data_IF_338964054224
#
_entry.id   IF_338964054224
#
_cell.length_a   1.000
_cell.length_b   1.000
_cell.length_c   1.000
_cell.angle_alpha   90.00
_cell.angle_beta   90.00
_cell.angle_gamma   90.00
#
_symmetry.space_group_name_H-M   'P 1'
#
loop_
_entity.id
_entity.type
_entity.pdbx_description
1 polymer ?
#
# COMPACT_ATOMS: atom_id res chain seq x y z
N UNK A 1 -30.00 -30.20 2.28
CA UNK A 1 -30.22 -28.92 2.56
C UNK A 1 -28.96 -28.62 3.26
N UNK A 2 -28.51 -28.18 2.05
CA UNK A 2 -27.36 -27.57 2.42
C UNK A 2 -27.15 -25.81 2.93
N UNK A 3 -26.38 -25.95 4.22
CA UNK A 3 -26.14 -24.51 4.59
C UNK A 3 -25.73 -23.71 3.57
N UNK A 4 -26.15 -22.70 3.13
CA UNK A 4 -25.31 -21.62 2.18
C UNK A 4 -25.03 -20.75 3.30
N UNK A 5 -23.35 -21.27 3.65
CA UNK A 5 -22.48 -20.52 4.54
C UNK A 5 -22.43 -19.14 3.85
N UNK A 6 -22.72 -18.39 4.41
CA UNK A 6 -22.37 -16.94 4.03
C UNK A 6 -20.97 -16.88 3.93
N UNK A 7 -20.94 -15.96 2.49
CA UNK A 7 -19.41 -15.59 2.52
C UNK A 7 -19.10 -14.70 3.51
N UNK A 8 -17.69 -14.62 4.03
CA UNK A 8 -16.89 -13.86 4.93
C UNK A 8 -16.79 -12.57 5.02
N UNK A 9 -17.33 -11.61 4.76
CA UNK A 9 -17.69 -10.41 5.16
C UNK A 9 -16.94 -9.51 5.61
N UNK A 10 -16.19 -9.04 5.27
CA UNK A 10 -14.69 -8.37 6.01
C UNK A 10 -14.31 -6.37 5.36
N UNK A 11 -13.93 -6.00 6.15
CA UNK A 11 -13.40 -5.17 5.84
C UNK A 11 -11.45 -4.51 6.51
N UNK A 12 -11.17 -3.59 5.69
CA UNK A 12 -9.99 -3.38 6.05
C UNK A 12 -10.08 -1.79 6.81
N UNK A 13 -9.37 -1.61 7.90
CA UNK A 13 -9.37 -0.85 8.98
C UNK A 13 -7.60 -0.05 9.07
N UNK A 14 -7.90 1.36 8.87
CA UNK A 14 -6.51 2.15 8.84
C UNK A 14 -6.94 3.13 9.73
N UNK A 15 -5.97 3.22 10.49
CA UNK A 15 -5.76 4.59 11.50
C UNK A 15 -4.37 4.81 11.70
N UNK A 16 -3.39 5.91 10.87
CA UNK A 16 -2.02 6.44 10.87
C UNK A 16 -1.42 5.39 10.15
N UNK A 17 -0.43 4.62 10.88
CA UNK A 17 0.49 3.39 10.63
C UNK A 17 -0.32 1.90 10.58
N UNK A 18 -1.38 2.16 11.40
CA UNK A 18 -2.04 0.96 11.98
C UNK A 18 -3.30 0.48 11.03
N UNK A 19 -2.98 -0.80 10.65
CA UNK A 19 -3.85 -1.67 9.69
C UNK A 19 -4.59 -3.19 10.62
N UNK A 20 -5.79 -3.00 10.52
CA UNK A 20 -6.58 -4.17 10.69
C UNK A 20 -7.34 -4.59 10.10
N UNK A 21 -7.77 -6.17 9.40
CA UNK A 21 -8.86 -6.71 9.52
C UNK A 21 -9.44 -6.76 10.24
N UNK A 22 -11.01 -6.69 10.02
CA UNK A 22 -12.46 -6.71 10.84
C UNK A 22 -13.47 -7.12 10.24
N UNK A 23 -14.68 -8.17 10.85
CA UNK A 23 -16.01 -8.66 9.95
C UNK A 23 -16.34 -7.37 10.28
N UNK A 24 -17.29 -7.72 9.40
CA UNK A 24 -18.69 -6.72 9.11
C UNK A 24 -19.70 -6.96 10.15
N UNK A 25 -19.91 -7.71 10.68
CA UNK A 25 -20.62 -8.08 12.04
C UNK A 25 -19.74 -7.71 13.38
N UNK A 26 -19.00 -7.55 13.35
CA UNK A 26 -18.18 -7.12 14.71
C UNK A 26 -17.79 -5.64 14.73
N UNK A 27 -17.86 -4.82 13.33
CA UNK A 27 -17.45 -3.98 13.47
C UNK A 27 -19.03 -2.72 13.97
N UNK A 28 -18.12 -2.58 15.50
CA UNK A 28 -18.95 -1.25 16.48
C UNK A 28 -18.05 -0.66 17.04
N UNK A 29 -18.49 0.40 17.93
CA UNK A 29 -17.42 1.19 18.63
C UNK A 29 -16.54 0.62 19.48
N UNK A 30 -17.14 -0.36 20.43
CA UNK A 30 -16.18 -1.09 21.56
C UNK A 30 -15.21 -1.63 20.86
N UNK A 31 -15.40 -2.41 19.65
CA UNK A 31 -14.32 -2.88 19.01
C UNK A 31 -13.09 -1.96 18.44
N UNK A 32 -13.66 -0.95 17.71
CA UNK A 32 -13.00 0.18 17.20
C UNK A 32 -11.92 0.50 18.20
N UNK A 33 -12.82 1.16 19.61
CA UNK A 33 -11.88 1.64 20.43
C UNK A 33 -10.93 0.42 21.28
N UNK A 34 -10.77 -0.75 21.13
CA UNK A 34 -9.97 -2.02 21.58
C UNK A 34 -8.81 -2.14 20.57
N UNK A 35 -9.06 -1.78 19.31
CA UNK A 35 -8.55 -1.68 18.33
C UNK A 35 -7.16 -1.01 17.99
N UNK A 36 -7.77 0.69 17.84
CA UNK A 36 -7.18 2.03 17.70
C UNK A 36 -6.86 2.93 18.87
N UNK A 37 -7.45 2.37 20.01
CA UNK A 37 -7.46 3.35 21.27
C UNK A 37 -8.53 4.98 20.88
N UNK A 38 -9.55 4.98 20.01
CA UNK A 38 -10.78 6.05 20.17
C UNK A 38 -11.42 6.17 21.09
N UNK A 39 -12.23 6.99 21.03
CA UNK A 39 -12.88 8.05 22.01
C UNK A 39 -14.05 7.04 21.17
N UNK A 40 -15.47 6.01 22.33
CA UNK A 40 -16.55 6.25 21.76
C UNK A 40 -17.47 6.72 20.89
N UNK A 41 -17.38 7.97 21.76
CA UNK A 41 -18.36 9.38 21.36
C UNK A 41 -17.90 9.89 20.46
N UNK A 42 -16.73 9.66 19.63
CA UNK A 42 -16.34 10.31 19.07
C UNK A 42 -15.70 9.49 17.62
N UNK A 43 -15.90 8.65 17.20
CA UNK A 43 -15.70 7.65 16.32
C UNK A 43 -16.42 7.45 15.38
N UNK A 44 -15.78 7.65 14.09
CA UNK A 44 -16.11 7.68 13.11
C UNK A 44 -15.56 7.11 11.85
N UNK A 45 -15.78 6.59 10.41
CA UNK A 45 -15.13 5.81 9.59
C UNK A 45 -15.56 6.81 8.66
N UNK A 46 -14.33 6.71 7.19
CA UNK A 46 -14.08 7.47 6.62
C UNK A 46 -13.81 6.41 4.74
N UNK A 47 -14.88 6.03 4.04
CA UNK A 47 -13.69 5.29 3.20
C UNK A 47 -12.33 5.97 2.50
N UNK A 48 -11.48 5.37 2.00
CA UNK A 48 -10.39 5.71 1.39
C UNK A 48 -10.45 6.26 0.26
N UNK A 49 -11.73 5.73 -0.72
CA UNK A 49 -11.73 5.84 -2.03
C UNK A 49 -12.50 6.99 -2.55
N UNK A 50 -13.72 7.10 -1.54
CA UNK A 50 -14.74 7.73 -1.96
C UNK A 50 -14.87 8.69 -0.99
N UNK A 51 -14.50 8.83 0.29
CA UNK A 51 -14.34 10.23 1.06
C UNK A 51 -15.73 9.61 1.83
N UNK A 52 -16.76 8.91 1.76
CA UNK A 52 -17.99 8.69 2.21
C UNK A 52 -18.05 8.25 3.54
N UNK A 53 -18.49 9.28 4.66
CA UNK A 53 -18.38 8.89 6.07
C UNK A 53 -19.61 8.08 6.69
N UNK A 54 -18.87 7.28 7.23
CA UNK A 54 -20.43 6.03 8.00
C UNK A 54 -20.20 6.55 9.72
N UNK A 55 -21.55 6.69 10.46
CA UNK A 55 -21.43 6.89 11.48
C UNK A 55 -22.11 5.78 12.49
N UNK A 56 -21.65 5.80 14.10
CA UNK A 56 -22.51 4.53 14.44
C UNK A 56 -23.61 4.66 14.75
N UNK A 57 -24.01 3.75 14.80
CA UNK A 57 -26.09 3.94 15.02
C UNK A 57 -26.07 4.25 16.93
N UNK A 58 -26.82 5.21 17.02
CA UNK A 58 -26.70 5.38 18.62
C UNK A 58 -27.04 4.79 19.43
N UNK A 59 -27.77 3.69 19.35
CA UNK A 59 -28.37 2.88 20.14
C UNK A 59 -27.62 1.11 20.16
N UNK A 60 -27.10 0.86 19.25
CA UNK A 60 -26.25 -0.60 18.84
C UNK A 60 -24.99 0.20 19.06
N UNK A 61 -24.55 1.36 18.50
CA UNK A 61 -22.96 1.64 17.96
C UNK A 61 -22.64 0.38 16.96
N UNK A 62 -23.30 0.12 16.30
CA UNK A 62 -22.93 -0.14 14.91
C UNK A 62 -22.88 0.47 13.96
N UNK A 63 -22.27 -0.21 12.84
CA UNK A 63 -21.78 0.20 11.37
C UNK A 63 -23.03 -0.52 10.58
N UNK A 64 -23.35 0.78 9.64
CA UNK A 64 -24.20 0.43 8.60
C UNK A 64 -23.66 0.87 7.15
N UNK A 65 -24.41 -0.32 6.55
CA UNK A 65 -23.92 0.29 5.13
C UNK A 65 -22.25 -0.20 4.62
N UNK A 66 -21.93 -1.03 5.24
CA UNK A 66 -20.61 -1.19 4.45
C UNK A 66 -20.79 -1.89 3.82
N UNK A 67 -19.54 -2.05 2.84
CA UNK A 67 -19.31 -3.01 1.77
C UNK A 67 -18.11 -4.07 1.93
N UNK A 68 -18.28 -5.17 1.94
CA UNK A 68 -16.88 -6.64 1.68
C UNK A 68 -15.84 -5.80 0.90
N UNK A 69 -14.45 -5.86 1.89
CA UNK A 69 -13.13 -5.57 1.05
C UNK A 69 -13.40 -3.73 1.10
N UNK A 70 -13.73 -3.33 1.36
CA UNK A 70 -13.69 -1.81 1.43
C UNK A 70 -12.41 -1.52 2.72
N UNK A 71 -12.31 -0.36 2.47
CA UNK A 71 -11.09 0.55 3.16
C UNK A 71 -11.45 1.57 3.59
N UNK A 72 -10.94 1.71 4.98
CA UNK A 72 -12.08 2.44 6.34
C UNK A 72 -11.13 3.30 7.19
N UNK A 73 -10.77 4.50 6.77
CA UNK A 73 -10.02 4.96 7.68
C UNK A 73 -10.74 5.29 9.19
N UNK A 74 -10.03 4.89 10.25
CA UNK A 74 -10.65 5.22 11.70
C UNK A 74 -10.64 6.87 12.23
N UNK A 75 -11.67 7.49 12.03
CA UNK A 75 -11.27 8.73 12.62
C UNK A 75 -11.80 8.91 14.23
N UNK A 76 -11.92 9.76 14.89
CA UNK A 76 -12.02 10.21 16.36
C UNK A 76 -10.82 10.44 17.15
N UNK A 77 -11.40 10.71 18.34
CA UNK A 77 -10.19 11.36 19.35
C UNK A 77 -9.56 10.22 20.22
N UNK A 78 -8.45 10.45 20.53
CA UNK A 78 -7.74 9.64 21.08
C UNK A 78 -8.45 9.55 22.67
N UNK A 79 -7.86 8.44 23.34
CA UNK A 79 -8.78 8.20 24.53
C UNK A 79 -8.27 8.67 25.40
N UNK A 80 -8.94 9.81 26.06
CA UNK A 80 -7.51 10.61 27.29
C UNK A 80 -6.83 9.44 28.08
N UNK A 81 -5.60 9.18 28.54
CA UNK A 81 -5.20 8.46 29.25
C UNK A 81 -5.15 8.50 30.80
N UNK A 82 -6.15 9.74 31.63
CA UNK A 82 -6.52 9.85 32.29
C UNK A 82 -7.63 8.96 33.40
N UNK A 83 -8.00 7.99 32.37
CA UNK A 83 -9.46 7.25 32.44
C UNK A 83 -9.15 5.64 32.34
N UNK A 84 -7.84 5.11 32.27
CA UNK A 84 -7.89 3.74 32.63
C UNK A 84 -7.53 3.08 33.89
N UNK A 85 -9.17 2.85 34.41
CA UNK A 85 -9.48 1.86 35.93
C UNK A 85 -9.27 1.09 34.74
N UNK A 86 -7.62 0.17 35.69
CA UNK A 86 -7.39 -0.65 35.15
C UNK A 86 -8.59 -2.14 36.22
N UNK A 87 -9.85 -2.84 35.28
CA UNK A 87 -10.48 -3.56 36.24
C UNK A 87 -9.47 -5.01 35.57
N UNK A 88 -8.62 -5.27 36.81
CA UNK A 88 -7.92 -6.16 36.73
C UNK A 88 -9.05 -6.79 38.00
N UNK A 89 -9.78 -8.16 37.46
CA UNK A 89 -10.19 -9.58 38.20
C UNK A 89 -9.45 -10.47 38.39
N UNK A 90 -9.08 -10.10 40.02
CA UNK A 90 -8.27 -10.94 41.16
C UNK A 90 -9.07 -12.02 41.84
N UNK A 91 -9.10 -13.34 40.75
CA UNK A 91 -9.39 -14.42 42.14
C UNK A 91 -8.29 -15.10 42.36
N UNK A 92 -8.56 -15.17 43.68
CA UNK A 92 -7.29 -16.19 44.63
C UNK A 92 -7.06 -15.44 46.28
N UNK A 93 -8.26 -16.16 46.74
CA UNK A 93 -7.99 -16.57 48.39
C UNK A 93 -7.11 -17.27 48.50
N UNK A 94 -5.90 -16.93 49.65
CA UNK A 94 -6.28 -17.80 50.54
C UNK A 94 -6.62 -16.90 52.49
N UNK A 95 -6.98 -18.00 53.02
CA UNK A 95 -6.99 -18.21 54.63
C UNK A 95 -6.04 -17.42 55.36
N UNK A 96 -6.92 -16.69 56.78
CA UNK A 96 -6.31 -16.38 57.46
C UNK A 96 -7.37 -17.11 58.38
N UNK A 97 -7.13 -18.10 59.46
CA UNK A 97 -7.31 -18.69 60.39
C UNK A 97 -7.59 -17.65 62.13
N UNK A 98 -8.61 -17.36 62.25
CA UNK A 98 -8.81 -17.04 63.50
C UNK A 98 -9.83 -17.81 64.74
N UNK A 99 -9.56 -17.73 66.17
CA UNK A 99 -10.32 -18.99 66.86
C UNK A 99 -11.29 -17.59 67.32
N UNK A 100 -12.44 -18.39 68.09
CA UNK A 100 -13.75 -17.93 68.10
C UNK A 100 -13.83 -17.02 69.58
N UNK A 101 -15.12 -17.22 70.74
CA UNK A 101 -16.13 -18.15 70.35
C UNK A 101 -17.34 -18.01 70.55
N UNK A 102 -18.13 -18.87 70.46
CA UNK A 102 -19.28 -18.93 70.51
C UNK A 102 -20.73 -18.12 70.73
N UNK A 103 -21.72 -18.11 70.21
CA UNK A 103 -23.39 -18.83 70.46
C UNK A 103 -24.32 -18.76 69.31
N UNK A 104 -24.42 -20.04 69.36
CA UNK A 104 -25.52 -20.54 69.38
C UNK A 104 -27.02 -19.71 69.22
N UNK A 105 -27.86 -19.74 67.92
CA UNK A 105 -29.28 -19.89 68.13
C UNK A 105 -29.88 -20.15 66.64
N UNK A 106 -30.50 -21.75 66.49
CA UNK A 106 -31.29 -22.01 65.23
C UNK A 106 -32.41 -20.99 64.88
N UNK A 107 -32.49 -21.17 63.80
CA UNK A 107 -34.50 -21.94 63.91
C UNK A 107 -34.84 -21.85 62.08
N UNK A 108 -35.20 -22.64 61.19
CA UNK A 108 -35.48 -22.86 60.00
C UNK A 108 -36.39 -22.05 59.22
N UNK A 109 -36.64 -22.03 58.25
CA UNK A 109 -37.75 -21.71 57.27
C UNK A 109 -38.11 -21.74 55.89
N UNK A 110 -38.70 -22.56 55.22
CA UNK A 110 -39.37 -22.70 53.67
C UNK A 110 -38.77 -21.79 52.66
N UNK A 111 -38.77 -22.24 51.31
CA UNK A 111 -38.92 -22.27 50.09
C UNK A 111 -40.18 -21.83 49.42
N UNK A 112 -40.43 -21.98 48.01
CA UNK A 112 -39.90 -21.31 47.22
C UNK A 112 -40.58 -20.48 46.17
N UNK A 113 -40.27 -20.06 44.80
CA UNK A 113 -39.17 -20.78 43.68
C UNK A 113 -40.10 -19.29 42.53
N UNK A 114 -39.23 -19.52 41.48
CA UNK A 114 -39.49 -18.58 40.49
C UNK A 114 -38.42 -18.91 39.44
N UNK A 115 -38.67 -19.34 38.73
CA UNK A 115 -37.51 -20.33 37.74
C UNK A 115 -36.95 -18.40 36.58
N UNK A 116 -35.74 -19.05 36.44
CA UNK A 116 -34.75 -17.82 35.25
C UNK A 116 -34.03 -18.79 34.30
N UNK A 117 -34.22 -18.80 33.58
CA UNK A 117 -33.81 -19.35 32.45
C UNK A 117 -32.60 -19.08 32.02
N UNK A 118 -31.76 -20.40 31.58
CA UNK A 118 -30.21 -20.07 31.32
C UNK A 118 -29.89 -19.81 30.23
N UNK A 119 -29.81 -18.41 29.83
CA UNK A 119 -29.19 -18.40 28.31
C UNK A 119 -27.53 -18.51 28.22
N UNK A 120 -27.43 -19.37 27.69
CA UNK A 120 -25.65 -19.71 27.41
C UNK A 120 -25.20 -18.60 26.43
N UNK A 121 -23.96 -17.84 26.78
CA UNK A 121 -23.06 -16.69 25.86
C UNK A 121 -22.12 -17.88 26.16
N UNK A 122 -21.36 -17.97 24.52
CA UNK A 122 -20.23 -18.65 24.72
C UNK A 122 -19.01 -17.18 24.93
N UNK A 123 -18.27 -17.53 25.30
CA UNK A 123 -16.99 -17.14 26.07
C UNK A 123 -15.95 -17.15 24.99
N UNK A 124 -15.49 -16.61 23.65
CA UNK A 124 -14.78 -16.25 22.49
C UNK A 124 -13.54 -15.64 23.16
N UNK A 125 -12.56 -16.22 23.71
CA UNK A 125 -11.15 -15.31 23.67
C UNK A 125 -10.69 -15.12 22.36
N UNK A 126 -10.57 -14.03 22.26
CA UNK A 126 -9.64 -13.44 20.87
C UNK A 126 -8.20 -13.19 21.17
N UNK A 127 -7.81 -13.41 20.38
CA UNK A 127 -5.91 -13.69 20.56
C UNK A 127 -5.81 -12.85 19.62
N UNK A 128 -5.74 -11.47 20.13
CA UNK A 128 -4.30 -10.02 19.80
C UNK A 128 -3.69 -9.76 20.46
N UNK A 129 -3.06 -9.99 19.70
CA UNK A 129 -1.16 -9.74 20.90
C UNK A 129 -1.00 -8.21 20.53
N UNK A 130 -0.91 -7.78 22.08
CA UNK A 130 -0.91 -6.62 22.30
C UNK A 130 0.55 -5.68 21.74
N UNK A 131 0.97 -5.51 21.09
CA UNK A 131 1.98 -4.48 20.66
C UNK A 131 1.85 -3.33 21.73
N UNK A 132 2.96 -2.99 22.77
CA UNK A 132 2.91 -2.20 23.65
C UNK A 132 3.09 -0.59 22.79
N UNK A 133 2.54 0.49 23.26
CA UNK A 133 2.27 1.95 22.53
C UNK A 133 3.81 2.31 23.65
N UNK A 134 4.70 3.31 22.57
CA UNK A 134 5.70 4.18 22.77
C UNK A 134 4.87 5.54 23.35
N UNK A 135 4.66 6.23 24.23
CA UNK A 135 4.47 7.31 24.89
C UNK A 135 5.01 8.33 23.57
N UNK A 136 4.55 9.61 23.86
CA UNK A 136 4.63 11.02 23.20
C UNK A 136 5.54 11.64 23.32
N UNK A 137 6.93 11.31 23.29
CA UNK A 137 8.04 12.67 23.95
C UNK A 137 8.50 12.92 22.32
N UNK A 138 8.79 14.49 22.62
CA UNK A 138 9.33 15.46 21.43
C UNK A 138 9.86 15.15 20.32
N UNK A 139 9.51 14.51 19.21
CA UNK A 139 9.46 13.53 18.06
C UNK A 139 10.79 13.43 17.13
N UNK A 140 12.05 13.30 17.98
CA UNK A 140 12.88 12.81 17.35
C UNK A 140 12.76 11.61 16.13
N UNK A 141 13.38 11.67 15.03
CA UNK A 141 13.42 10.29 14.10
C UNK A 141 14.49 9.73 14.45
N UNK A 142 14.43 8.44 14.88
CA UNK A 142 15.53 7.58 14.44
C UNK A 142 16.23 7.25 13.39
N UNK A 143 17.17 7.62 12.59
CA UNK A 143 17.57 7.10 11.36
C UNK A 143 18.58 5.82 11.44
N UNK A 144 18.14 4.96 10.67
CA UNK A 144 19.40 3.97 10.54
C UNK A 144 20.20 3.78 9.23
N UNK A 145 21.41 4.11 9.77
CA UNK A 145 22.44 4.06 8.62
C UNK A 145 23.51 3.34 8.41
N UNK A 146 23.26 2.47 7.32
CA UNK A 146 24.13 1.29 7.02
C UNK A 146 25.53 1.60 6.42
N UNK A 147 26.84 1.32 7.02
CA UNK A 147 28.11 1.48 6.55
C UNK A 147 27.71 0.03 5.13
N UNK A 148 28.23 0.42 4.16
CA UNK A 148 28.37 -0.36 3.23
C UNK A 148 29.32 -0.29 1.92
N UNK A 149 29.57 -1.27 1.58
CA UNK A 149 30.82 -1.62 0.10
C UNK A 149 29.29 -1.40 -1.10
N UNK A 150 29.44 -0.81 -2.05
CA UNK A 150 28.59 -1.08 -3.07
C UNK A 150 29.90 -1.60 -4.35
N UNK A 151 29.14 -2.18 -4.85
CA UNK A 151 29.32 -3.59 -5.90
C UNK A 151 28.50 -3.50 -7.23
N UNK A 152 28.61 -2.64 -8.97
CA UNK A 152 27.53 -2.46 -9.84
C UNK A 152 27.61 -4.11 -10.24
N UNK A 153 27.00 -4.45 -10.42
CA UNK A 153 26.24 -5.84 -11.23
C UNK A 153 24.98 -5.70 -12.19
N UNK A 154 25.04 -6.02 -13.43
CA UNK A 154 23.97 -5.96 -14.22
C UNK A 154 23.27 -5.01 -13.98
N UNK A 155 23.48 -3.77 -13.98
CA UNK A 155 22.88 -2.32 -13.45
C UNK A 155 22.42 -1.89 -12.23
N UNK A 156 22.40 -3.23 -11.10
CA UNK A 156 21.85 -2.93 -9.94
C UNK A 156 23.17 -2.97 -8.86
N UNK A 157 22.80 -1.97 -8.08
CA UNK A 157 23.85 -1.72 -6.94
C UNK A 157 23.89 -2.80 -5.89
N UNK A 158 24.86 -3.45 -5.99
CA UNK A 158 24.67 -4.56 -4.19
C UNK A 158 25.54 -3.76 -3.32
N UNK A 159 24.67 -4.02 -2.55
CA UNK A 159 25.24 -3.16 -1.17
C UNK A 159 26.15 -4.49 -0.13
N UNK A 160 27.44 -4.40 0.26
CA UNK A 160 28.05 -5.54 1.10
C UNK A 160 28.12 -4.68 2.52
N UNK A 161 26.92 -4.93 3.33
CA UNK A 161 27.25 -4.14 4.46
C UNK A 161 27.90 -4.84 5.46
N UNK A 162 28.73 -3.58 6.00
CA UNK A 162 29.95 -3.51 6.98
C UNK A 162 29.01 -3.66 8.55
N UNK A 163 28.66 -2.42 8.54
CA UNK A 163 28.51 -2.10 10.15
C UNK A 163 27.11 -0.82 9.85
N UNK A 164 26.50 -0.59 11.03
CA UNK A 164 25.18 0.45 10.73
C UNK A 164 25.45 0.74 12.28
N UNK A 165 24.62 1.93 11.90
CA UNK A 165 24.47 3.31 13.02
C UNK A 165 23.13 3.60 13.50
N UNK A 166 22.99 3.56 14.31
CA UNK A 166 21.58 4.90 14.42
C UNK A 166 21.85 6.24 15.05
N UNK A 167 21.08 7.14 14.60
CA UNK A 167 21.26 8.53 14.55
C UNK A 167 19.95 9.02 14.90
N UNK A 168 19.71 9.73 15.89
CA UNK A 168 18.68 10.78 16.23
C UNK A 168 18.63 11.63 15.54
N UNK A 169 17.52 11.99 15.43
CA UNK A 169 17.35 13.10 14.08
C UNK A 169 16.20 14.11 14.91
N UNK A 170 16.28 15.32 14.91
CA UNK A 170 14.93 16.10 15.23
C UNK A 170 14.68 17.00 13.66
N UNK A 171 13.98 18.32 14.12
CA UNK A 171 13.67 18.71 12.90
C UNK A 171 14.80 20.41 12.42
N UNK A 172 15.52 19.93 13.35
CA UNK A 172 17.09 21.16 13.26
C UNK A 172 17.99 20.28 12.86
N UNK A 173 18.11 19.09 13.15
CA UNK A 173 19.02 18.21 12.50
C UNK A 173 18.60 17.25 11.21
N UNK A 174 17.68 17.44 10.96
CA UNK A 174 16.94 16.46 10.05
C UNK A 174 17.62 16.76 8.27
N UNK A 175 18.98 16.77 8.20
CA UNK A 175 19.88 17.47 7.79
C UNK A 175 21.10 16.52 6.90
N UNK A 176 21.28 16.20 5.69
CA UNK A 176 22.20 15.14 4.95
C UNK A 176 23.55 15.74 5.93
N UNK A 177 24.04 16.50 5.87
CA UNK A 177 25.41 17.19 6.16
C UNK A 177 25.35 16.71 8.41
N UNK A 178 24.43 16.76 8.74
CA UNK A 178 24.36 16.33 10.25
C UNK A 178 25.00 14.71 10.58
N UNK A 179 23.76 13.66 9.01
CA UNK A 179 24.30 12.91 9.44
C UNK A 179 25.39 11.87 8.91
N UNK A 180 26.15 12.83 7.75
CA UNK A 180 27.55 12.96 7.35
C UNK A 180 28.57 13.22 8.34
N UNK A 181 28.49 14.23 9.05
CA UNK A 181 29.24 14.97 10.45
C UNK A 181 29.04 13.66 11.68
N UNK A 182 27.95 13.01 12.03
CA UNK A 182 27.98 11.94 13.02
C UNK A 182 28.70 10.67 12.13
N UNK A 183 28.63 10.46 10.86
CA UNK A 183 28.93 8.99 10.58
C UNK A 183 30.58 9.63 10.63
N UNK A 184 31.26 10.74 10.10
CA UNK A 184 32.20 11.00 10.49
C UNK A 184 32.74 11.05 11.77
N UNK A 185 32.59 11.30 12.52
CA UNK A 185 32.56 11.46 14.23
C UNK A 185 32.85 10.20 14.97
N UNK A 186 31.87 8.60 13.80
CA UNK A 186 31.36 7.92 14.42
C UNK A 186 33.08 6.93 13.58
N UNK A 187 33.00 6.93 12.49
CA UNK A 187 33.63 6.16 11.31
C UNK A 187 34.84 6.28 11.21
N UNK A 188 35.65 7.69 11.03
CA UNK A 188 36.70 8.41 11.01
C UNK A 188 36.88 8.87 9.99
N UNK A 189 35.92 8.51 8.25
CA UNK A 189 36.38 9.06 7.11
C UNK A 189 34.47 9.74 6.51
N UNK A 190 35.09 10.02 5.30
CA UNK A 190 33.76 10.51 4.95
C UNK A 190 33.06 9.93 3.94
N UNK A 191 32.08 9.86 3.91
CA UNK A 191 31.16 9.06 3.09
C UNK A 191 29.88 10.00 2.40
N UNK A 192 29.66 9.10 1.41
CA UNK A 192 28.09 9.39 0.50
C UNK A 192 27.24 8.61 1.27
N UNK A 193 26.22 9.36 1.14
CA UNK A 193 25.03 8.80 1.39
C UNK A 193 24.17 8.19 0.01
N UNK A 194 23.76 7.36 0.31
CA UNK A 194 23.29 6.07 -0.89
C UNK A 194 21.34 6.22 -0.55
N UNK A 195 20.45 5.63 -1.62
CA UNK A 195 19.57 5.14 -1.59
C UNK A 195 19.74 3.57 -1.95
N UNK A 196 18.54 3.04 -1.88
CA UNK A 196 18.85 1.38 -1.73
C UNK A 196 19.10 0.78 -3.48
N UNK A 197 18.97 2.18 -4.42
CA UNK A 197 19.03 2.03 -6.11
C UNK A 197 20.01 2.88 -6.20
N UNK A 198 21.38 3.05 -4.86
CA UNK A 198 22.46 3.82 -5.54
C UNK A 198 22.36 5.17 -5.76
N UNK A 199 21.25 5.88 -5.72
CA UNK A 199 21.45 7.05 -6.02
C UNK A 199 21.78 7.86 -4.79
N UNK A 200 23.01 8.96 -4.96
CA UNK A 200 23.46 9.67 -4.24
C UNK A 200 22.47 10.92 -3.40
N UNK A 201 22.02 10.75 -2.28
CA UNK A 201 20.81 11.98 -1.52
C UNK A 201 21.53 13.36 -1.52
N UNK A 202 22.02 13.94 -1.79
CA UNK A 202 22.59 15.30 -2.26
C UNK A 202 21.36 16.34 -1.06
N UNK A 203 22.27 16.98 -0.84
CA UNK A 203 21.55 17.99 0.54
C UNK A 203 20.54 19.14 -0.51
N UNK A 204 19.98 18.75 -1.55
CA UNK A 204 18.90 19.41 -1.43
C UNK A 204 18.00 19.62 -1.29
N UNK A 205 16.97 20.48 -0.91
CA UNK A 205 16.12 20.65 -0.24
C UNK A 205 14.70 19.42 0.10
N UNK A 206 14.62 18.61 -0.74
CA UNK A 206 13.76 17.62 -0.58
C UNK A 206 14.03 16.42 0.24
N UNK A 207 15.76 16.81 0.56
CA UNK A 207 16.21 15.93 1.84
C UNK A 207 16.44 16.32 2.91
N UNK A 208 16.13 18.06 3.30
CA UNK A 208 15.85 18.29 4.66
C UNK A 208 14.27 18.36 5.18
N UNK A 209 14.60 18.04 6.67
CA UNK A 209 13.21 18.24 7.12
C UNK A 209 13.00 16.72 8.24
N UNK A 210 12.22 16.49 8.66
CA UNK A 210 11.93 14.96 9.77
C UNK A 210 11.22 13.66 9.00
N UNK A 211 10.23 14.51 7.98
CA UNK A 211 9.40 13.61 6.80
C UNK A 211 10.25 13.02 5.82
N UNK A 212 11.32 12.83 5.57
CA UNK A 212 11.90 12.70 4.79
C UNK A 212 12.50 11.40 5.65
N UNK A 213 13.31 11.53 6.87
CA UNK A 213 13.95 10.50 7.61
C UNK A 213 13.04 9.78 8.10
N UNK A 214 12.09 10.07 8.62
CA UNK A 214 11.08 8.87 9.37
C UNK A 214 10.70 7.65 8.73
N UNK A 215 10.79 8.04 7.50
CA UNK A 215 10.22 6.75 6.59
C UNK A 215 10.57 5.03 7.04
N UNK A 216 9.61 4.32 7.63
CA UNK A 216 10.21 3.48 8.23
C UNK A 216 10.65 2.21 7.19
N UNK A 217 10.74 2.36 5.95
CA UNK A 217 11.02 1.16 4.92
C UNK A 217 12.29 1.77 3.90
N UNK A 218 12.57 3.37 4.41
CA UNK A 218 13.81 3.59 3.74
C UNK A 218 15.10 2.89 3.93
N UNK A 219 16.04 2.62 3.59
CA UNK A 219 17.62 2.07 4.04
C UNK A 219 18.09 3.11 3.50
N UNK A 220 19.44 3.77 4.16
CA UNK A 220 20.04 4.36 3.81
C UNK A 220 21.50 3.83 3.80
N UNK A 221 22.22 3.70 2.79
CA UNK A 221 23.75 3.49 3.06
C UNK A 221 24.86 4.08 2.79
N UNK A 222 25.46 3.98 3.61
CA UNK A 222 27.12 4.89 3.48
C UNK A 222 28.21 4.26 2.87
N UNK A 223 28.99 5.35 1.52
CA UNK A 223 29.75 4.51 1.16
C UNK A 223 30.79 5.39 0.49
N UNK A 224 32.05 5.31 0.63
CA UNK A 224 33.21 6.06 0.86
C UNK A 224 33.20 6.94 -0.87
N UNK A 225 33.14 8.14 -0.44
CA UNK A 225 33.15 9.12 -1.72
C UNK A 225 34.47 8.74 -3.01
N UNK A 226 35.52 8.29 -2.51
CA UNK A 226 36.74 7.27 -3.75
C UNK A 226 35.88 6.33 -4.34
N UNK A 227 35.59 5.58 -3.80
CA UNK A 227 34.40 4.72 -4.97
C UNK A 227 33.46 5.07 -6.16
N UNK A 228 32.73 5.82 -5.27
CA UNK A 228 31.74 6.65 -6.42
C UNK A 228 32.36 7.42 -7.66
N UNK A 229 33.69 8.07 -7.52
CA UNK A 229 34.26 8.46 -8.36
C UNK A 229 34.74 7.45 -9.60
N UNK A 230 35.21 6.50 -9.25
CA UNK A 230 35.44 5.40 -10.30
C UNK A 230 35.10 4.67 -11.28
N UNK A 231 33.28 5.09 -10.77
CA UNK A 231 32.24 4.45 -11.57
C UNK A 231 31.99 5.34 -12.58
N UNK A 232 31.83 6.17 -12.07
CA UNK A 232 31.77 7.34 -13.26
C UNK A 232 32.48 7.68 -14.46
N UNK A 233 33.98 7.22 -14.26
CA UNK A 233 34.70 7.08 -15.07
C UNK A 233 35.05 5.89 -16.03
N UNK A 234 34.77 4.83 -15.62
CA UNK A 234 35.00 4.10 -16.39
C UNK A 234 33.97 3.67 -17.72
N UNK A 235 32.77 4.62 -17.54
CA UNK A 235 31.36 4.64 -18.52
C UNK A 235 31.67 5.53 -19.71
N UNK A 236 32.87 6.41 -19.59
CA UNK A 236 33.82 7.52 -20.73
C UNK A 236 34.82 6.72 -21.48
N UNK A 237 35.41 5.90 -20.88
CA UNK A 237 36.61 5.25 -21.36
C UNK A 237 36.94 3.74 -22.52
N UNK A 238 35.30 3.71 -23.06
CA UNK A 238 35.39 2.87 -23.88
C UNK A 238 35.32 3.35 -25.05
N UNK A 239 35.42 4.59 -25.61
CA UNK A 239 35.10 4.98 -27.65
C UNK A 239 36.58 5.67 -27.05
N UNK A 240 37.32 5.52 -28.24
CA UNK A 240 38.40 5.78 -28.85
C UNK A 240 40.21 5.99 -27.98
N UNK A 241 40.72 5.06 -28.32
CA UNK A 241 42.22 5.11 -28.26
C UNK A 241 42.45 5.29 -29.98
N UNK A 242 43.03 6.89 -30.42
CA UNK A 242 43.66 6.38 -31.54
C UNK A 242 44.65 7.87 -31.32
N UNK A 243 46.17 7.56 -31.96
CA UNK A 243 47.25 8.08 -32.33
C UNK A 243 48.01 9.39 -32.44
N UNK A 244 49.21 9.07 -32.16
CA UNK A 244 50.20 10.56 -32.72
C UNK A 244 50.10 11.96 -32.12
N UNK A 245 51.26 12.58 -31.74
CA UNK A 245 52.86 12.43 -32.15
C UNK A 245 53.36 13.84 -31.92
N UNK A 246 54.41 13.90 -31.13
CA UNK A 246 55.52 14.94 -31.02
C UNK A 246 55.23 16.66 -30.97
N UNK A 247 56.33 17.27 -30.21
CA UNK A 247 56.81 18.09 -30.23
C UNK A 247 56.36 19.35 -30.98
N UNK A 248 56.19 20.88 -30.01
CA UNK A 248 57.41 21.73 -30.20
C UNK A 248 56.89 23.45 -29.37
N UNK A 249 57.92 23.73 -28.97
CA UNK A 249 57.84 24.60 -28.01
C UNK A 249 57.46 26.18 -27.84
N UNK A 250 57.20 27.12 -26.99
CA UNK A 250 57.16 28.13 -26.82
C UNK A 250 55.81 29.57 -27.16
N UNK A 251 55.62 29.81 -26.19
CA UNK A 251 55.33 31.07 -25.52
C UNK A 251 53.93 31.66 -25.74
N UNK A 252 52.65 31.35 -25.73
CA UNK A 252 51.59 32.51 -25.69
C UNK A 252 50.59 32.04 -24.28
N UNK A 253 50.77 32.79 -23.14
CA UNK A 253 50.05 32.11 -22.01
C UNK A 253 49.07 33.57 -21.66
N UNK A 254 48.63 34.35 -22.47
CA UNK A 254 47.31 34.71 -21.99
C UNK A 254 45.53 35.14 -22.95
N UNK A 255 46.01 34.27 -23.90
CA UNK A 255 44.56 34.17 -24.70
C UNK A 255 44.25 32.53 -24.71
N UNK A 256 45.08 31.85 -24.08
CA UNK A 256 44.01 30.30 -23.97
C UNK A 256 43.48 30.29 -22.49
N UNK A 257 43.50 31.14 -21.56
CA UNK A 257 42.53 31.09 -20.42
C UNK A 257 40.80 31.28 -20.80
N UNK A 258 40.80 32.46 -21.66
CA UNK A 258 39.52 32.87 -22.33
C UNK A 258 38.45 31.42 -23.06
N UNK A 259 39.57 30.56 -23.89
CA UNK A 259 39.19 29.70 -25.01
C UNK A 259 38.65 28.76 -23.54
N UNK A 260 39.60 28.65 -22.96
CA UNK A 260 39.67 27.41 -21.39
C UNK A 260 37.81 27.28 -20.70
N UNK A 261 37.80 29.09 -20.51
CA UNK A 261 36.48 29.20 -19.60
C UNK A 261 35.66 28.68 -20.59
N UNK A 262 35.83 29.37 -21.70
CA UNK A 262 34.37 29.13 -23.04
C UNK A 262 34.01 27.53 -22.90
N UNK A 263 35.15 26.77 -23.44
CA UNK A 263 35.12 25.20 -23.58
C UNK A 263 34.22 24.82 -22.22
N UNK A 264 34.88 25.25 -21.06
CA UNK A 264 34.26 24.81 -19.68
C UNK A 264 32.33 24.90 -19.85
N UNK A 265 32.28 25.73 -20.31
CA UNK A 265 31.01 26.62 -20.41
C UNK A 265 30.00 25.87 -21.44
N UNK A 266 30.92 25.18 -22.89
CA UNK A 266 30.29 24.89 -23.69
C UNK A 266 30.36 23.30 -23.17
N UNK A 267 30.93 22.34 -22.46
CA UNK A 267 30.99 21.01 -21.67
C UNK A 267 29.68 21.10 -21.05
N UNK A 268 29.74 22.18 -20.08
CA UNK A 268 28.53 22.25 -19.16
C UNK A 268 27.40 22.29 -19.91
N UNK A 269 27.07 23.38 -20.73
CA UNK A 269 25.85 23.08 -21.41
C UNK A 269 25.55 21.92 -22.32
N UNK A 270 26.65 21.26 -22.77
CA UNK A 270 26.76 20.14 -23.12
C UNK A 270 25.97 18.86 -22.21
N UNK A 271 26.72 18.47 -21.10
CA UNK A 271 26.07 17.80 -20.37
C UNK A 271 24.44 17.83 -20.09
N UNK A 272 24.41 19.54 -20.03
CA UNK A 272 23.08 19.69 -19.46
C UNK A 272 22.23 18.93 -19.84
N UNK A 273 22.51 19.18 -21.32
CA UNK A 273 21.71 19.03 -22.70
C UNK A 273 21.80 17.15 -22.75
N UNK A 274 23.18 16.78 -22.48
CA UNK A 274 22.57 15.07 -22.37
C UNK A 274 22.03 14.73 -21.43
N UNK A 275 22.33 14.93 -20.45
CA UNK A 275 21.36 14.44 -18.46
C UNK A 275 19.47 15.03 -19.09
N UNK A 276 19.54 15.96 -19.83
CA UNK A 276 18.15 16.41 -20.32
C UNK A 276 17.37 15.79 -21.40
N UNK A 277 17.79 15.15 -21.85
CA UNK A 277 18.03 13.97 -22.95
C UNK A 277 18.04 12.72 -22.43
N UNK A 278 18.66 11.89 -21.56
CA UNK A 278 18.44 11.41 -20.54
C UNK A 278 17.37 10.95 -19.88
N UNK A 279 17.02 12.44 -19.46
CA UNK A 279 15.41 12.40 -18.05
C UNK A 279 14.24 12.67 -19.27
N UNK A 280 14.18 13.25 -20.47
CA UNK A 280 13.39 13.11 -21.44
C UNK A 280 13.35 11.15 -21.73
N UNK A 281 14.40 11.14 -22.38
CA UNK A 281 14.25 9.05 -22.39
C UNK A 281 14.53 8.82 -21.49
N UNK A 282 14.31 8.35 -20.29
CA UNK A 282 13.90 7.99 -19.05
C UNK A 282 12.66 8.25 -18.74
N UNK A 283 11.92 9.32 -18.84
CA UNK A 283 9.93 10.03 -18.87
C UNK A 283 9.74 9.07 -19.76
N UNK A 284 10.02 8.92 -21.08
CA UNK A 284 9.35 8.40 -22.31
C UNK A 284 9.51 6.77 -22.16
N UNK A 285 10.54 6.36 -21.31
CA UNK A 285 10.75 4.64 -21.29
C UNK A 285 9.83 4.77 -20.11
N UNK A 286 9.96 5.20 -18.84
CA UNK A 286 8.66 4.76 -17.65
C UNK A 286 7.60 5.02 -18.37
N UNK A 287 7.06 5.83 -19.11
CA UNK A 287 5.80 5.71 -19.50
C UNK A 287 5.20 4.91 -20.52
N UNK A 288 6.27 4.32 -21.21
CA UNK A 288 6.13 2.86 -21.61
C UNK A 288 5.97 2.06 -20.86
N UNK A 289 6.34 1.39 -19.40
CA UNK A 289 6.64 0.59 -18.77
C UNK A 289 5.00 0.90 -17.50
N UNK A 290 4.85 2.05 -17.73
CA UNK A 290 3.71 2.16 -16.64
C UNK A 290 2.45 1.26 -17.00
N UNK A 291 2.57 -0.23 -16.25
CA UNK A 291 1.56 -1.07 -16.05
C UNK A 291 0.34 -0.29 -15.33
N UNK A 292 -0.97 0.07 -15.79
CA UNK A 292 -2.06 0.48 -15.11
C UNK A 292 -2.09 -0.34 -13.86
N UNK A 293 -2.24 1.25 -12.59
CA UNK A 293 -2.43 0.80 -11.56
C UNK A 293 -3.44 -0.24 -10.74
N UNK A 294 -3.01 -1.55 -10.77
CA UNK A 294 -3.79 -2.53 -9.99
C UNK A 294 -5.44 -2.30 -9.93
N UNK A 295 -5.32 -1.30 -8.89
CA UNK A 295 -6.83 -0.84 -8.41
C UNK A 295 -7.30 -0.32 -8.96
N UNK A 296 -6.69 0.71 -10.14
CA UNK A 296 -7.81 1.36 -11.79
C UNK A 296 -7.82 0.30 -12.53
N UNK A 297 -7.24 -0.62 -12.40
CA UNK A 297 -7.70 -2.07 -13.49
C UNK A 297 -8.90 -2.53 -12.93
N UNK A 298 -9.61 -3.11 -11.31
CA UNK A 298 -10.32 -2.88 -10.95
C UNK A 298 -11.42 -2.83 -11.15
N UNK A 299 -11.37 -1.25 -10.94
CA UNK A 299 -12.36 -0.60 -11.42
C UNK A 299 -12.83 -0.66 -12.61
N UNK A 300 -11.74 -0.58 -13.71
CA UNK A 300 -12.05 -0.70 -15.27
C UNK A 300 -13.21 -1.94 -15.29
N UNK A 301 -12.64 -3.37 -14.92
CA UNK A 301 -12.78 -4.40 -14.78
C UNK A 301 -14.53 -4.65 -14.46
N UNK A 302 -14.50 -3.86 -13.47
CA UNK A 302 -16.35 -3.65 -12.18
C UNK A 302 -16.77 -2.76 -13.22
N UNK A 303 -16.59 -1.37 -13.66
CA UNK A 303 -17.64 -0.61 -14.15
C UNK A 303 -17.72 -0.89 -16.27
N UNK A 304 -16.68 -1.46 -17.22
CA UNK A 304 -16.47 -1.36 -17.76
C UNK A 304 -16.94 -3.20 -18.29
N UNK A 305 -17.95 -3.99 -17.59
CA UNK A 305 -18.04 -5.07 -17.47
C UNK A 305 -19.49 -4.92 -18.29
N UNK A 306 -20.05 -5.77 -19.15
CA UNK A 306 -21.23 -6.20 -19.75
C UNK A 306 -22.48 -6.85 -18.57
N UNK A 307 -23.34 -6.26 -17.80
CA UNK A 307 -24.53 -7.27 -17.19
C UNK A 307 -24.81 -8.27 -17.57
N UNK A 308 -24.94 -8.82 -18.80
CA UNK A 308 -25.47 -10.14 -20.14
C UNK A 308 -24.47 -10.30 -20.16
N UNK A 309 -23.45 -9.88 -21.01
CA UNK A 309 -22.35 -11.10 -21.78
C UNK A 309 -21.19 -11.16 -20.73
N UNK A 310 -20.64 -10.68 -19.33
CA UNK A 310 -19.78 -10.41 -18.93
C UNK A 310 -18.44 -10.11 -19.76
N UNK A 311 -18.01 -9.44 -20.93
CA UNK A 311 -16.99 -9.33 -21.37
C UNK A 311 -16.89 -8.27 -21.01
N UNK A 312 -15.08 -8.24 -20.92
CA UNK A 312 -14.70 -6.70 -20.50
C UNK A 312 -13.02 -6.77 -21.44
N UNK A 313 -13.05 -5.39 -21.93
CA UNK A 313 -13.73 -4.44 -22.01
C UNK A 313 -15.49 -4.33 -22.24
N UNK A 314 -16.42 -3.44 -22.37
CA UNK A 314 -17.93 -3.91 -23.16
C UNK A 314 -16.95 -3.76 -24.41
N UNK A 315 -17.99 -4.18 -25.47
CA UNK A 315 -17.91 -4.33 -27.27
C UNK A 315 -18.80 -3.11 -27.56
N UNK A 316 -18.42 -1.70 -27.97
CA UNK A 316 -19.64 -0.82 -28.60
C UNK A 316 -20.76 -1.34 -29.77
N UNK A 317 -21.34 -0.88 -29.69
CA UNK A 317 -21.67 0.61 -28.76
C UNK A 317 -22.16 0.02 -27.73
N UNK A 318 -22.20 0.93 -26.67
CA UNK A 318 -22.13 1.21 -25.33
C UNK A 318 -23.80 1.34 -24.86
N UNK A 319 -24.62 0.63 -24.01
CA UNK A 319 -26.07 1.15 -23.63
C UNK A 319 -25.75 1.46 -22.39
N UNK A 320 -26.02 3.00 -21.76
CA UNK A 320 -26.46 2.77 -20.20
C UNK A 320 -28.29 3.17 -20.09
N UNK A 321 -28.49 2.85 -18.97
CA UNK A 321 -30.13 2.70 -18.52
C UNK A 321 -30.16 3.96 -17.77
N UNK A 322 -31.31 4.97 -17.96
CA UNK A 322 -31.59 5.86 -16.97
C UNK A 322 -32.51 5.35 -16.01
N UNK A 323 -32.68 4.27 -15.70
CA UNK A 323 -33.74 3.99 -14.68
C UNK A 323 -32.71 3.97 -13.49
N UNK A 324 -31.82 3.40 -13.76
CA UNK A 324 -31.07 3.15 -12.55
C UNK A 324 -29.54 3.78 -12.82
N UNK A 325 -29.53 4.95 -14.00
CA UNK A 325 -27.92 5.70 -14.50
C UNK A 325 -26.31 4.91 -14.45
N UNK A 326 -26.90 3.56 -14.93
CA UNK A 326 -25.55 2.69 -14.82
C UNK A 326 -25.74 1.95 -16.35
N UNK A 327 -24.23 1.57 -16.86
CA UNK A 327 -23.95 0.94 -17.71
C UNK A 327 -24.92 -0.61 -18.05
N UNK A 328 -25.65 -0.75 -19.04
CA UNK A 328 -26.11 -2.05 -18.78
C UNK A 328 -25.15 -3.21 -19.61
N UNK A 329 -24.64 -2.81 -20.90
CA UNK A 329 -24.42 -3.90 -21.87
C UNK A 329 -23.70 -3.27 -22.96
N UNK A 330 -22.79 -4.02 -23.69
CA UNK A 330 -23.08 -4.09 -25.36
C UNK A 330 -24.24 -4.02 -25.76
N UNK A 331 -24.77 -2.94 -26.96
CA UNK A 331 -25.93 -2.93 -27.76
C UNK A 331 -26.48 -4.31 -27.95
N UNK A 332 -25.64 -5.26 -28.76
CA UNK A 332 -26.25 -6.43 -28.94
C UNK A 332 -26.99 -7.12 -27.79
N UNK A 333 -26.26 -7.37 -26.97
CA UNK A 333 -26.66 -7.59 -25.50
C UNK A 333 -27.80 -7.84 -25.08
N UNK A 334 -28.37 -6.13 -24.99
CA UNK A 334 -29.20 -5.72 -24.46
C UNK A 334 -30.14 -5.67 -25.41
N UNK A 335 -29.97 -5.97 -27.00
CA UNK A 335 -31.17 -5.55 -27.84
C UNK A 335 -31.83 -7.16 -27.65
N UNK A 336 -30.92 -8.51 -27.62
CA UNK A 336 -31.37 -9.54 -27.82
C UNK A 336 -32.05 -9.80 -25.97
N UNK A 337 -31.64 -9.06 -24.82
CA UNK A 337 -32.80 -9.19 -23.86
C UNK A 337 -33.94 -8.58 -24.07
N UNK A 338 -33.96 -7.79 -24.44
CA UNK A 338 -35.31 -7.30 -24.57
C UNK A 338 -36.55 -8.11 -25.93
N UNK A 339 -35.62 -8.24 -26.61
CA UNK A 339 -36.29 -8.96 -27.77
C UNK A 339 -36.93 -10.21 -27.26
N UNK A 340 -35.85 -11.13 -26.41
CA UNK A 340 -36.56 -11.89 -26.07
C UNK A 340 -37.56 -12.81 -25.50
N UNK A 341 -38.93 -11.34 -25.23
CA UNK A 341 -39.80 -11.20 -24.15
C UNK A 341 -39.99 -11.69 -22.65
N UNK A 342 -38.64 -12.36 -22.41
CA UNK A 342 -38.33 -13.24 -20.97
C UNK A 342 -38.26 -12.23 -19.89
N UNK A 343 -38.04 -10.68 -20.12
CA UNK A 343 -38.39 -9.62 -19.07
C UNK A 343 -38.36 -8.56 -19.41
N UNK A 344 -39.32 -7.66 -19.71
CA UNK A 344 -39.48 -6.02 -20.08
C UNK A 344 -38.89 -4.93 -18.62
N UNK A 345 -37.78 -5.69 -17.91
CA UNK A 345 -37.37 -5.75 -16.72
C UNK A 345 -35.89 -5.30 -16.97
N UNK A 346 -35.53 -3.73 -16.27
CA UNK A 346 -34.22 -3.22 -16.33
C UNK A 346 -33.15 -5.01 -15.90
N UNK A 347 -32.15 -5.07 -16.79
CA UNK A 347 -31.01 -6.18 -16.04
C UNK A 347 -30.35 -6.07 -15.04
N UNK A 348 -30.82 -4.73 -14.69
CA UNK A 348 -29.43 -3.65 -13.16
C UNK A 348 -30.50 -3.78 -12.53
N UNK A 349 -31.58 -3.34 -12.25
CA UNK A 349 -32.85 -2.66 -11.23
C UNK A 349 -33.71 -3.72 -11.47
N UNK A 350 -33.84 -4.29 -11.94
CA UNK A 350 -35.52 -4.89 -12.86
C UNK A 350 -36.56 -3.87 -12.81
N UNK A 351 -36.88 -2.66 -13.12
CA UNK A 351 -37.57 -1.64 -13.14
C UNK A 351 -38.23 -2.25 -14.77
N UNK A 352 -39.77 -1.85 -14.24
CA UNK A 352 -41.11 -2.26 -15.46
C UNK A 352 -40.35 -1.17 -16.56
N UNK A 353 -40.57 -1.31 -17.67
CA UNK A 353 -40.19 -0.78 -19.26
C UNK A 353 -39.16 0.31 -19.72
N UNK A 354 -38.10 -0.30 -18.51
CA UNK A 354 -36.71 -0.27 -18.84
C UNK A 354 -35.84 0.19 -20.10
N UNK A 355 -36.62 -0.16 -21.56
CA UNK A 355 -35.90 -0.71 -23.01
C UNK A 355 -36.27 0.84 -23.09
N UNK A 356 -37.48 1.99 -22.65
CA UNK A 356 -37.57 3.01 -23.43
C UNK A 356 -36.87 3.91 -22.51
N UNK A 357 -36.01 3.45 -21.53
CA UNK A 357 -35.21 4.47 -20.69
C UNK A 357 -33.70 3.59 -20.74
N UNK A 358 -33.33 3.21 -22.18
CA UNK A 358 -32.08 3.36 -22.79
C UNK A 358 -31.42 4.00 -23.47
N UNK A 359 -30.02 4.59 -23.77
CA UNK A 359 -29.80 5.22 -24.39
C UNK A 359 -28.00 4.59 -24.82
N UNK A 360 -27.75 5.05 -26.03
CA UNK A 360 -26.14 4.71 -26.81
C UNK A 360 -25.57 6.14 -25.97
N UNK A 361 -24.74 5.27 -25.61
CA UNK A 361 -23.14 6.17 -25.11
C UNK A 361 -22.50 5.93 -26.03
N UNK A 362 -22.48 7.93 -26.61
CA UNK A 362 -21.28 7.93 -28.22
C UNK A 362 -19.84 8.46 -27.49
N UNK A 363 -19.22 8.02 -27.78
CA UNK A 363 -17.40 8.88 -27.42
C UNK A 363 -16.83 8.44 -26.52
N UNK A 364 -17.61 7.19 -26.18
CA UNK A 364 -16.85 5.96 -24.94
C UNK A 364 -15.78 4.97 -25.97
N UNK A 365 -16.70 4.85 -27.50
CA UNK A 365 -16.23 3.59 -28.16
C UNK A 365 -14.57 3.06 -28.66
N UNK A 366 -14.37 4.67 -28.71
CA UNK A 366 -12.76 4.67 -28.83
C UNK A 366 -11.54 4.44 -28.15
N UNK A 367 -12.19 4.69 -27.02
CA UNK A 367 -11.36 4.55 -25.42
C UNK A 367 -11.72 3.32 -25.18
N UNK A 368 -12.80 2.81 -25.33
CA UNK A 368 -12.85 1.03 -25.18
C UNK A 368 -11.80 0.58 -26.06
N UNK A 369 -12.01 0.87 -27.50
CA UNK A 369 -11.30 0.28 -28.28
C UNK A 369 -9.18 -0.11 -27.56
N UNK A 370 -9.41 1.49 -27.25
CA UNK A 370 -7.71 1.25 -27.26
C UNK A 370 -7.23 1.16 -25.33
N UNK A 371 -8.25 0.68 -24.79
CA UNK A 371 -7.44 0.02 -23.50
C UNK A 371 -8.23 -0.82 -23.38
N UNK A 372 -8.85 -1.90 -24.60
CA UNK A 372 -8.55 -2.92 -24.78
C UNK A 372 -7.46 -3.76 -25.02
N UNK A 373 -6.57 -2.62 -26.11
CA UNK A 373 -5.18 -3.67 -25.77
C UNK A 373 -4.73 -3.32 -24.66
N UNK A 374 -4.80 -2.40 -24.38
CA UNK A 374 -3.56 -2.19 -22.78
C UNK A 374 -4.60 -3.64 -21.49
N UNK A 375 -5.46 -3.83 -21.88
CA UNK A 375 -6.01 -4.76 -20.86
C UNK A 375 -5.76 -6.37 -21.33
N UNK A 376 -5.78 -6.12 -22.46
CA UNK A 376 -5.67 -7.86 -22.85
C UNK A 376 -3.69 -8.13 -22.60
N UNK A 377 -2.86 -7.12 -23.20
CA UNK A 377 -1.54 -7.46 -22.76
C UNK A 377 -0.73 -7.41 -21.48
N UNK A 378 -1.90 -7.14 -20.58
CA UNK A 378 -1.68 -7.67 -18.60
C UNK A 378 -1.63 -8.84 -18.64
N UNK A 379 -2.84 -9.53 -19.27
CA UNK A 379 -3.15 -11.60 -18.76
C UNK A 379 -2.27 -12.26 -19.56
N UNK A 380 -1.69 -12.31 -20.98
CA UNK A 380 -0.67 -12.83 -21.54
C UNK A 380 0.45 -12.70 -20.63
N UNK A 381 0.78 -12.04 -19.95
CA UNK A 381 2.55 -11.95 -19.20
C UNK A 381 2.06 -13.02 -18.12
N UNK A 382 0.84 -13.53 -17.30
CA UNK A 382 0.61 -14.46 -16.17
C UNK A 382 0.43 -15.98 -16.37
N UNK A 383 -0.01 -16.44 -17.77
CA UNK A 383 0.52 -17.60 -18.06
C UNK A 383 1.38 -18.41 -18.43
N UNK A 384 2.86 -17.64 -18.47
CA UNK A 384 4.03 -18.28 -19.12
C UNK A 384 4.31 -18.78 -18.19
N UNK A 385 4.49 -18.37 -16.87
CA UNK A 385 6.13 -19.08 -15.61
C UNK A 385 4.94 -20.10 -14.46
N UNK A 386 3.73 -20.68 -15.19
CA UNK A 386 3.22 -21.64 -14.31
C UNK A 386 2.92 -22.85 -14.74
N UNK A 387 3.19 -23.10 -15.64
CA UNK A 387 2.98 -24.97 -16.61
C UNK A 387 4.42 -25.70 -16.02
N UNK A 388 3.68 -26.94 -14.94
CA UNK A 388 5.20 -27.48 -14.80
C UNK A 388 4.75 -28.71 -15.92
N UNK A 389 5.94 -29.63 -16.49
CA UNK A 389 5.88 -30.73 -17.66
C UNK A 389 4.89 -31.10 -17.25
N UNK A 390 4.16 -31.50 -18.04
CA UNK A 390 3.04 -32.91 -18.59
C UNK A 390 3.78 -33.95 -18.25
N UNK A 391 3.39 -34.86 -17.56
CA UNK A 391 4.06 -36.17 -17.43
C UNK A 391 3.69 -37.50 -19.28
N UNK A 392 4.56 -37.89 -19.16
CA UNK A 392 4.70 -38.40 -20.98
C UNK A 392 3.24 -39.36 -21.41
N UNK A 393 2.87 -39.30 -22.03
CA UNK A 393 1.91 -40.31 -21.96
C UNK A 393 1.65 -41.51 -21.80
N UNK A 394 0.88 -42.27 -20.95
CA UNK A 394 0.83 -43.46 -20.31
C UNK A 394 0.13 -44.20 -21.66
N UNK A 395 1.33 -45.21 -22.20
CA UNK A 395 0.88 -46.42 -22.55
C UNK A 395 -0.17 -47.01 -22.66
N UNK A 396 -1.25 -47.67 -22.83
CA UNK A 396 -2.24 -48.37 -22.80
C UNK A 396 -1.98 -49.57 -23.10
N UNK A 397 -1.64 -50.61 -21.79
CA UNK A 397 -1.30 -51.76 -21.14
C UNK A 397 -2.96 -52.51 -21.64
N UNK A 398 -2.99 -52.99 -22.96
CA UNK A 398 -4.39 -53.82 -23.00
C UNK A 398 -3.83 -55.01 -21.93
N UNK A 399 -5.22 -54.79 -21.47
CA UNK A 399 -6.09 -56.02 -20.73
C UNK A 399 -6.28 -56.93 -21.75
N UNK A 400 -5.89 -58.11 -21.91
CA UNK A 400 -6.42 -59.14 -22.45
C UNK A 400 -7.38 -59.89 -20.99
N UNK A 401 -8.19 -60.19 -21.58
CA UNK A 401 -9.25 -61.14 -21.53
C UNK A 401 -10.18 -61.28 -22.50
#
# INVERSE_FOLDING_TARGET
MAANVLPDQRVFLKRGDDRTEMMISQMNVLNLRRAFDVDPKEVWLKDDMDATGFFPDEKSGSFRGLTPWQTLLVGGQPVPVSDVAVLTTTSGAPVAVTPGPSRTVTLSGVSPGISASTSYSPNFRSVLAKKQPLTPTTQGAKVKVVKAIVEWGDNKPHFNKLQQIFIEVDESTATVEYLKQQMQNRWGETYTLVTADGLEIDSESAAQGLSFWKSPRRIIYAVLCSKLLSIHKQKKKSVQSFDESDDDDFEVTTKKRRIDDVMCKVERVGRDVNNLNGLVTEIVAVSKEMKVPFGLMKMMHTIFKCKICHCIPLCPPIIISKCCEVILGCESCVNKWYSNGQSQCCPSCGSERAYNETMILKGLDDFLMDIKAIIQTSEEQEEDDNHPPLPPPLQLQLCND
#
